data_IF_926408051365
#
_entry.id   IF_926408051365
#
_cell.length_a   1.000
_cell.length_b   1.000
_cell.length_c   1.000
_cell.angle_alpha   90.00
_cell.angle_beta   90.00
_cell.angle_gamma   90.00
#
_symmetry.space_group_name_H-M   'P 1'
#
loop_
_entity.id
_entity.type
_entity.pdbx_description
1 polymer ?
#
# COMPACT_ATOMS: atom_id res chain seq x y z
N UNK A 1 -4.51 20.50 1.12
CA UNK A 1 -4.49 18.90 1.51
C UNK A 1 -4.98 18.29 2.83
N UNK A 2 -5.89 18.32 3.22
CA UNK A 2 -6.68 18.56 4.05
C UNK A 2 -8.00 17.52 4.50
N UNK A 3 -7.85 16.66 3.60
CA UNK A 3 -8.80 15.19 3.64
C UNK A 3 -8.25 14.31 4.35
N UNK A 4 -8.83 13.28 5.30
CA UNK A 4 -8.48 12.59 5.89
C UNK A 4 -8.52 11.39 4.74
N UNK A 5 -7.07 10.67 4.66
CA UNK A 5 -6.84 9.62 3.75
C UNK A 5 -7.63 8.54 4.14
N UNK A 6 -8.88 8.40 4.71
CA UNK A 6 -9.25 7.26 5.53
C UNK A 6 -10.56 7.16 5.32
N UNK A 7 -10.96 6.99 3.76
CA UNK A 7 -11.97 6.00 3.45
C UNK A 7 -12.46 5.13 4.09
N UNK A 8 -11.73 4.06 4.19
CA UNK A 8 -11.93 2.85 5.04
C UNK A 8 -12.06 3.28 6.58
N UNK A 9 -11.06 4.20 7.38
CA UNK A 9 -11.42 4.49 8.50
C UNK A 9 -12.68 5.12 8.50
N UNK A 10 -13.15 6.30 7.67
CA UNK A 10 -14.57 7.01 7.79
C UNK A 10 -15.66 5.75 8.21
N UNK A 11 -15.66 4.70 7.14
CA UNK A 11 -16.48 3.35 7.11
C UNK A 11 -16.92 2.48 8.20
N UNK A 12 -15.11 2.38 9.09
CA UNK A 12 -15.31 1.69 10.24
C UNK A 12 -15.66 2.52 11.50
N UNK A 13 -16.75 1.74 12.17
CA UNK A 13 -17.01 2.46 13.54
C UNK A 13 -15.78 1.69 14.43
N UNK A 14 -15.64 0.77 14.83
CA UNK A 14 -14.16 0.42 15.59
C UNK A 14 -12.97 1.12 15.08
N UNK A 15 -12.16 2.00 14.02
CA UNK A 15 -11.45 2.40 13.57
C UNK A 15 -11.72 3.86 14.21
N UNK A 16 -13.07 4.94 14.11
CA UNK A 16 -13.33 5.82 14.26
C UNK A 16 -13.09 6.23 16.38
N UNK A 17 -13.24 5.10 16.64
CA UNK A 17 -13.85 5.36 17.75
C UNK A 17 -12.62 4.90 18.41
N UNK A 18 -11.54 4.43 17.74
CA UNK A 18 -10.23 4.23 18.53
C UNK A 18 -10.15 2.44 19.30
N UNK A 19 -11.37 1.88 18.76
CA UNK A 19 -11.79 0.41 19.66
C UNK A 19 -10.72 -0.38 19.03
N UNK A 20 -9.74 -0.10 17.93
CA UNK A 20 -8.81 -1.23 17.11
C UNK A 20 -7.82 0.05 16.29
N UNK A 21 -6.53 -0.35 16.97
CA UNK A 21 -5.45 0.12 16.71
C UNK A 21 -5.12 -0.09 14.98
N UNK A 22 -4.98 -1.42 14.51
CA UNK A 22 -5.47 -2.44 12.97
C UNK A 22 -6.49 -3.43 12.93
N UNK A 23 -6.34 -3.17 12.02
CA UNK A 23 -7.52 -4.04 11.41
C UNK A 23 -7.64 -5.86 11.68
N UNK A 24 -6.49 -6.18 11.45
CA UNK A 24 -6.15 -7.89 11.89
C UNK A 24 -6.64 -7.71 13.68
N UNK A 25 -7.08 -7.06 14.37
CA UNK A 25 -7.49 -7.36 15.91
C UNK A 25 -8.88 -7.25 15.48
N UNK A 26 -9.52 -7.05 14.87
CA UNK A 26 -11.24 -7.35 14.33
C UNK A 26 -11.62 -8.93 14.33
N UNK A 27 -12.78 -9.63 14.75
CA UNK A 27 -13.14 -10.35 14.61
C UNK A 27 -13.55 -11.07 13.18
N UNK A 28 -13.88 -9.89 12.56
CA UNK A 28 -14.67 -9.56 10.92
C UNK A 28 -13.42 -9.28 9.91
N UNK A 29 -11.97 -9.48 10.53
CA UNK A 29 -10.67 -9.38 9.70
C UNK A 29 -10.82 -11.23 8.63
N UNK A 30 -10.79 -10.32 7.28
CA UNK A 30 -10.37 -9.68 6.57
C UNK A 30 -11.90 -8.67 6.16
N UNK A 31 -12.14 -7.67 6.86
CA UNK A 31 -13.76 -7.26 6.21
C UNK A 31 -14.02 -6.90 4.76
N UNK A 32 -15.59 -7.45 4.32
CA UNK A 32 -15.45 -6.89 2.71
C UNK A 32 -15.15 -5.59 2.39
N UNK A 33 -15.02 -4.58 2.95
CA UNK A 33 -14.54 -3.19 2.48
C UNK A 33 -12.84 -2.86 2.42
N UNK A 34 -12.69 -3.75 3.34
CA UNK A 34 -10.54 -4.25 3.00
C UNK A 34 -10.49 -4.85 1.84
N UNK A 35 -11.28 -5.87 2.13
CA UNK A 35 -11.14 -6.95 1.08
C UNK A 35 -11.06 -5.95 -0.30
N UNK A 36 -12.24 -5.65 -0.55
CA UNK A 36 -12.60 -4.54 -2.09
C UNK A 36 -11.07 -3.95 -2.18
N UNK A 37 -10.79 -2.91 -1.19
CA UNK A 37 -9.70 -1.98 -1.52
C UNK A 37 -8.59 -2.82 -1.41
N UNK A 38 -8.38 -4.13 -0.98
CA UNK A 38 -6.95 -5.26 -1.00
C UNK A 38 -7.41 -5.33 -2.57
N UNK A 39 -7.77 -6.05 -2.92
CA UNK A 39 -8.61 -6.60 -4.54
C UNK A 39 -7.91 -5.34 -5.11
N UNK A 40 -8.15 -4.34 -5.04
CA UNK A 40 -7.60 -3.33 -6.24
C UNK A 40 -6.15 -2.72 -5.93
N UNK A 41 -5.41 -3.26 -4.61
CA UNK A 41 -4.23 -2.85 -4.63
C UNK A 41 -3.26 -4.11 -5.24
N UNK A 42 -3.75 -4.72 -4.91
CA UNK A 42 -3.14 -6.39 -5.50
C UNK A 42 -3.14 -6.33 -7.45
N UNK A 43 -4.49 -5.75 -7.95
CA UNK A 43 -4.07 -5.61 -9.40
C UNK A 43 -3.75 -4.88 -9.75
N UNK A 44 -3.60 -3.63 -9.15
CA UNK A 44 -3.24 -2.04 -9.88
C UNK A 44 -1.74 -1.87 -9.49
N UNK A 45 -1.49 -2.27 -8.20
CA UNK A 45 -0.05 -1.39 -7.55
C UNK A 45 0.45 -2.98 -7.18
N UNK A 46 0.45 -3.96 -7.37
CA UNK A 46 1.19 -5.13 -6.52
C UNK A 46 1.86 -4.95 -5.22
N UNK A 47 0.57 -4.88 -4.57
CA UNK A 47 0.54 -4.92 -3.01
C UNK A 47 -0.92 -5.17 -2.50
N UNK A 48 -0.50 -5.92 -1.27
CA UNK A 48 -1.97 -5.84 -0.90
C UNK A 48 -2.14 -6.13 1.01
N UNK A 49 -2.88 -5.25 1.43
CA UNK A 49 -2.95 -4.44 2.66
C UNK A 49 -3.89 -5.46 3.58
N UNK A 50 -3.93 -6.46 3.31
CA UNK A 50 -4.15 -7.44 4.28
C UNK A 50 -2.60 -8.41 4.20
N UNK A 51 -2.35 -8.70 3.35
CA UNK A 51 -1.33 -9.44 3.44
C UNK A 51 0.40 -8.58 4.24
N UNK A 52 0.37 -7.34 4.27
CA UNK A 52 1.28 -6.54 5.03
C UNK A 52 0.47 -6.33 6.46
N UNK A 53 -1.15 -6.31 6.57
CA UNK A 53 -1.62 -6.25 7.87
C UNK A 53 -0.88 -7.75 8.65
N UNK A 54 -1.31 -9.02 8.09
CA UNK A 54 -0.55 -10.42 8.66
C UNK A 54 0.88 -9.87 9.00
N UNK A 55 1.65 -9.43 7.88
CA UNK A 55 2.91 -9.46 8.12
C UNK A 55 3.12 -8.42 9.56
N UNK A 56 2.50 -7.60 9.82
CA UNK A 56 2.81 -6.66 10.95
C UNK A 56 2.49 -7.51 12.35
N UNK A 57 1.21 -8.00 11.95
CA UNK A 57 0.93 -9.00 13.20
C UNK A 57 1.44 -9.92 13.30
N UNK A 58 2.30 -10.47 12.49
CA UNK A 58 3.13 -11.58 13.10
C UNK A 58 4.59 -11.34 13.11
N UNK A 59 4.87 -10.65 12.61
CA UNK A 59 6.63 -9.79 12.34
C UNK A 59 6.74 -8.84 12.89
N UNK A 60 5.99 -7.76 13.63
CA UNK A 60 5.89 -6.60 13.96
C UNK A 60 6.19 -5.67 12.84
N UNK A 61 5.72 -4.28 13.58
CA UNK A 61 5.59 -3.20 12.37
C UNK A 61 7.17 -3.14 11.80
N UNK A 62 8.43 -2.82 12.70
CA UNK A 62 9.90 -2.40 12.23
C UNK A 62 10.18 -3.57 11.44
N UNK A 63 9.84 -4.86 11.32
CA UNK A 63 10.52 -5.94 10.51
C UNK A 63 9.71 -5.49 9.17
N UNK A 64 8.09 -5.35 9.34
CA UNK A 64 7.51 -4.96 8.04
C UNK A 64 8.44 -3.69 7.60
N UNK A 65 8.98 -2.77 8.06
CA UNK A 65 8.84 -1.56 7.49
C UNK A 65 10.46 -1.75 6.78
N UNK A 66 11.50 -2.76 7.20
CA UNK A 66 12.73 -2.86 6.49
C UNK A 66 12.25 -3.82 5.66
N UNK A 67 11.79 -4.18 5.26
CA UNK A 67 11.03 -5.07 4.35
C UNK A 67 10.48 -4.37 3.22
N UNK A 68 9.67 -3.78 3.33
CA UNK A 68 9.08 -2.81 2.49
C UNK A 68 10.24 -1.90 2.30
N UNK A 69 10.92 -1.36 2.76
CA UNK A 69 12.13 -0.42 2.18
C UNK A 69 13.08 -1.10 1.48
N UNK A 70 12.98 -2.45 1.46
CA UNK A 70 14.10 -3.07 0.65
C UNK A 70 13.24 -3.45 -0.84
N UNK A 71 11.91 -3.44 -0.43
CA UNK A 71 11.09 -4.03 -1.35
C UNK A 71 11.47 -2.83 -2.23
N UNK A 72 10.88 -1.80 -1.89
CA UNK A 72 11.30 -0.72 -3.21
C UNK A 72 12.11 0.65 -3.13
N UNK A 73 13.35 -0.16 -2.99
CA UNK A 73 14.46 0.53 -2.92
C UNK A 73 14.48 0.02 -4.71
N UNK A 74 15.26 1.33 -5.29
CA UNK A 74 15.72 1.35 -6.84
C UNK A 74 17.36 0.68 -6.84
N UNK A 75 17.52 -0.60 -7.26
CA UNK A 75 18.30 -1.11 -7.49
C UNK A 75 19.93 -0.20 -7.77
N UNK A 76 19.52 0.50 -9.07
CA UNK A 76 20.51 1.42 -9.49
C UNK A 76 20.40 2.69 -8.71
N UNK A 77 20.30 3.07 -8.49
CA UNK A 77 20.41 4.74 -7.38
C UNK A 77 20.62 5.01 -6.04
N UNK A 78 19.63 3.63 -5.18
CA UNK A 78 19.43 3.40 -4.00
C UNK A 78 17.97 4.49 -3.37
N UNK A 79 17.39 4.67 -4.43
CA UNK A 79 16.52 6.18 -3.87
C UNK A 79 14.93 4.87 -4.01
N UNK A 80 13.76 5.55 -4.21
CA UNK A 80 12.52 5.26 -4.01
C UNK A 80 11.70 4.95 -5.37
N UNK A 81 11.20 3.55 -5.17
CA UNK A 81 10.22 3.11 -6.15
C UNK A 81 9.05 3.39 -5.81
N UNK A 82 8.10 3.66 -7.02
CA UNK A 82 6.42 4.11 -6.71
C UNK A 82 5.75 2.89 -6.71
N UNK A 83 4.94 2.53 -5.43
CA UNK A 83 3.78 1.16 -5.90
C UNK A 83 3.03 1.27 -6.62
N UNK A 84 2.29 3.07 -7.13
CA UNK A 84 1.59 2.93 -8.29
C UNK A 84 1.51 2.50 -9.23
N UNK A 85 3.13 2.98 -9.77
CA UNK A 85 3.21 2.66 -11.17
C UNK A 85 5.19 2.35 -11.76
N UNK A 86 5.37 1.70 -10.56
CA UNK A 86 7.00 1.02 -9.99
C UNK A 86 7.94 1.89 -11.38
N UNK A 87 7.98 2.96 -10.65
CA UNK A 87 8.66 4.13 -11.55
C UNK A 87 9.74 4.56 -10.37
N UNK A 88 10.73 4.82 -10.64
CA UNK A 88 11.91 4.89 -9.60
C UNK A 88 12.00 7.44 -9.71
N UNK A 89 11.86 7.75 -8.27
CA UNK A 89 11.68 9.16 -8.34
C UNK A 89 12.90 10.03 -8.84
N UNK A 90 14.21 9.05 -9.14
CA UNK A 90 14.59 9.74 -9.03
C UNK A 90 15.81 9.47 -10.90
N UNK A 91 15.44 8.00 -11.19
CA UNK A 91 16.07 7.56 -12.28
C UNK A 91 15.12 8.11 -13.38
N UNK A 92 13.61 7.27 -13.34
CA UNK A 92 12.57 7.95 -13.61
C UNK A 92 11.76 9.10 -14.24
N UNK A 93 12.34 10.43 -13.87
CA UNK A 93 12.13 11.06 -13.49
C UNK A 93 11.10 11.98 -15.19
N UNK A 94 11.81 11.80 -16.17
CA UNK A 94 11.56 11.74 -17.41
C UNK A 94 10.25 11.21 -17.92
N UNK A 95 10.04 9.79 -17.64
CA UNK A 95 9.17 8.89 -17.94
C UNK A 95 8.23 9.32 -17.11
N UNK A 96 8.18 9.67 -15.56
CA UNK A 96 6.69 10.23 -14.68
C UNK A 96 6.20 11.26 -15.23
N UNK A 97 7.18 12.40 -16.10
CA UNK A 97 6.57 13.55 -16.26
C UNK A 97 5.71 13.46 -17.73
N UNK A 98 6.25 12.19 -18.73
CA UNK A 98 5.50 11.69 -19.89
C UNK A 98 4.39 11.00 -19.51
N UNK A 99 4.39 10.54 -18.78
CA UNK A 99 3.18 9.35 -18.45
C UNK A 99 1.53 9.97 -18.61
N UNK A 100 1.32 9.56 -19.19
CA UNK A 100 -0.15 9.65 -19.53
C UNK A 100 -1.30 9.32 -18.15
N UNK A 101 -1.26 8.07 -17.83
CA UNK A 101 -1.73 7.81 -16.48
C UNK A 101 -0.56 7.20 -15.62
N UNK A 102 -0.66 8.55 -14.59
CA UNK A 102 -0.01 8.91 -13.58
C UNK A 102 0.49 7.13 -12.46
N UNK A 103 -0.84 6.49 -12.37
CA UNK A 103 -0.88 5.91 -10.75
C UNK A 103 -1.46 4.19 -11.80
N UNK A 104 -0.49 3.70 -12.85
CA UNK A 104 -0.38 2.58 -13.57
C UNK A 104 1.21 1.53 -13.78
N UNK A 105 1.08 0.51 -13.60
CA UNK A 105 2.32 0.12 -14.20
C UNK A 105 1.92 -0.25 -15.62
N UNK A 106 2.61 -0.52 -16.44
CA UNK A 106 3.11 -0.27 -17.76
C UNK A 106 3.00 -2.17 -18.01
N UNK A 107 3.02 -2.87 -17.45
CA UNK A 107 2.77 -4.39 -16.90
C UNK A 107 1.93 -4.91 -16.20
N UNK A 108 1.45 -5.62 -16.25
CA UNK A 108 0.08 -6.23 -15.86
C UNK A 108 1.01 -7.41 -14.37
N UNK A 109 0.40 -7.32 -13.19
CA UNK A 109 1.01 -8.18 -12.28
C UNK A 109 0.94 -9.77 -12.70
N UNK A 110 1.74 -10.42 -12.22
CA UNK A 110 2.07 -12.02 -12.44
C UNK A 110 1.04 -12.31 -12.02
#
# INVERSE_FOLDING_TARGET
RNKPCAFLKKKCILLRENKVKYCYECARFPCEPLSAIDKRYRTQFRMSEIENLHRIRDEGIESFLKAEEAKWKCPECGGVVSCHNGLCFDCDLDRLRKKKRLYRWDSKPD
#
